data_IF_514905969206
#
_entry.id   IF_514905969206
#
_cell.length_a   1.000
_cell.length_b   1.000
_cell.length_c   1.000
_cell.angle_alpha   90.00
_cell.angle_beta   90.00
_cell.angle_gamma   90.00
#
_symmetry.space_group_name_H-M   'P 1'
#
loop_
_entity.id
_entity.type
_entity.pdbx_description
1 polymer ?
#
# COMPACT_ATOMS: atom_id res chain seq x y z
N UNK A 1 44.50 -57.19 -44.20
CA UNK A 1 44.13 -56.99 -42.86
C UNK A 1 44.62 -56.99 -42.20
N UNK A 2 44.39 -56.09 -40.74
CA UNK A 2 44.54 -56.02 -39.67
C UNK A 2 45.65 -55.33 -39.12
N UNK A 3 45.21 -54.16 -38.33
CA UNK A 3 45.44 -53.45 -37.48
C UNK A 3 47.36 -53.10 -36.97
N UNK A 4 47.64 -51.98 -36.72
CA UNK A 4 47.74 -51.22 -35.35
C UNK A 4 48.88 -51.29 -34.87
N UNK A 5 50.17 -50.39 -33.97
CA UNK A 5 49.94 -49.33 -33.72
C UNK A 5 51.10 -48.83 -33.71
N UNK A 6 51.67 -47.49 -33.87
CA UNK A 6 52.67 -46.67 -32.42
C UNK A 6 52.71 -45.68 -32.65
N UNK A 7 52.73 -44.94 -31.78
CA UNK A 7 52.83 -43.42 -31.15
C UNK A 7 53.74 -42.40 -31.57
N UNK A 8 53.36 -40.94 -32.02
CA UNK A 8 55.24 -40.08 -32.40
C UNK A 8 54.27 -38.86 -31.21
N UNK A 9 55.48 -38.39 -30.89
CA UNK A 9 55.41 -37.44 -29.92
C UNK A 9 55.72 -35.82 -30.95
N UNK A 10 55.09 -34.55 -29.90
CA UNK A 10 55.78 -33.35 -29.90
C UNK A 10 55.18 -32.93 -31.26
N UNK A 11 55.08 -31.08 -31.91
CA UNK A 11 55.43 -30.11 -30.83
C UNK A 11 54.05 -29.35 -30.37
N UNK A 12 54.30 -28.60 -29.99
CA UNK A 12 53.04 -27.49 -29.42
C UNK A 12 53.84 -26.23 -29.14
N UNK A 13 54.30 -25.58 -29.55
CA UNK A 13 55.13 -24.41 -29.57
C UNK A 13 54.39 -22.95 -28.99
N UNK A 14 54.10 -22.35 -28.11
CA UNK A 14 53.68 -21.45 -27.71
C UNK A 14 54.29 -20.04 -27.95
N UNK A 15 53.26 -19.48 -29.23
CA UNK A 15 53.34 -17.83 -29.57
C UNK A 15 53.24 -16.73 -28.81
N UNK A 16 53.84 -16.25 -27.82
CA UNK A 16 53.49 -14.88 -27.49
C UNK A 16 53.70 -13.80 -28.86
N UNK A 17 52.03 -12.81 -28.28
CA UNK A 17 52.37 -11.74 -29.41
C UNK A 17 51.62 -11.09 -28.39
N UNK A 18 52.40 -9.66 -28.21
CA UNK A 18 51.94 -8.58 -27.85
C UNK A 18 51.41 -7.51 -28.60
N UNK A 19 50.25 -6.93 -27.38
CA UNK A 19 49.33 -6.10 -28.07
C UNK A 19 49.63 -4.88 -26.86
N UNK A 20 49.42 -3.58 -27.59
CA UNK A 20 49.77 -2.35 -26.70
C UNK A 20 49.37 -1.53 -25.78
N UNK A 21 49.85 -1.26 -25.09
CA UNK A 21 49.13 -0.02 -24.40
C UNK A 21 48.68 1.33 -24.91
N UNK A 22 47.56 1.37 -25.01
CA UNK A 22 46.42 2.60 -24.99
C UNK A 22 46.10 3.01 -23.88
N UNK A 23 46.42 4.28 -23.90
CA UNK A 23 45.87 5.45 -22.24
C UNK A 23 44.57 5.63 -23.18
N UNK A 24 43.41 5.32 -22.83
CA UNK A 24 42.18 5.54 -22.87
C UNK A 24 41.45 6.49 -21.56
N UNK A 25 41.63 7.71 -22.09
CA UNK A 25 40.98 8.43 -21.42
C UNK A 25 39.58 8.70 -20.53
N UNK A 26 39.84 8.39 -19.19
CA UNK A 26 38.71 8.33 -18.95
C UNK A 26 37.48 9.51 -18.34
N UNK A 27 35.99 9.47 -19.49
CA UNK A 27 35.55 10.69 -19.28
C UNK A 27 34.29 10.43 -17.88
N UNK A 28 34.73 11.18 -17.45
CA UNK A 28 34.12 11.37 -16.18
C UNK A 28 32.81 12.25 -16.93
N UNK A 29 31.54 11.81 -16.89
CA UNK A 29 30.09 11.76 -17.02
C UNK A 29 29.70 12.98 -15.76
N UNK A 30 29.68 13.91 -15.57
CA UNK A 30 28.61 14.72 -13.86
C UNK A 30 27.52 14.12 -13.77
N UNK A 31 27.32 13.65 -12.89
CA UNK A 31 26.42 12.79 -12.17
C UNK A 31 25.54 14.27 -11.73
N UNK A 32 24.61 14.35 -12.56
CA UNK A 32 23.22 15.30 -12.48
C UNK A 32 22.29 14.65 -11.11
N UNK A 33 22.87 14.52 -9.83
CA UNK A 33 22.35 14.55 -8.95
C UNK A 33 21.64 16.04 -8.03
N UNK A 34 20.85 16.66 -8.64
CA UNK A 34 20.05 17.62 -8.19
C UNK A 34 18.83 17.67 -8.25
N UNK A 35 18.20 16.92 -9.06
CA UNK A 35 16.39 16.19 -9.31
C UNK A 35 16.15 15.83 -7.63
N UNK A 36 16.24 14.95 -7.66
CA UNK A 36 15.89 13.76 -6.18
C UNK A 36 15.95 13.83 -5.42
N UNK A 37 17.24 14.96 -4.61
CA UNK A 37 16.71 15.61 -3.47
C UNK A 37 16.07 16.74 -3.01
N UNK A 38 15.87 17.49 -4.05
CA UNK A 38 14.54 18.61 -3.79
C UNK A 38 13.32 17.89 -3.69
N UNK A 39 13.54 16.89 -4.63
CA UNK A 39 11.40 16.58 -4.66
C UNK A 39 11.64 15.71 -3.28
N UNK A 40 12.67 15.08 -2.83
CA UNK A 40 12.64 14.45 -1.64
C UNK A 40 12.58 15.13 -0.09
N UNK A 41 13.53 16.59 -0.05
CA UNK A 41 13.20 17.59 0.57
C UNK A 41 11.80 18.16 0.84
N UNK A 42 11.38 18.32 -0.06
CA UNK A 42 9.51 19.07 -0.23
C UNK A 42 8.57 17.97 0.59
N UNK A 43 8.61 16.39 0.28
CA UNK A 43 7.74 15.46 0.78
C UNK A 43 8.26 15.16 2.06
N UNK A 44 9.38 15.26 2.60
CA UNK A 44 9.82 15.30 4.02
C UNK A 44 10.08 16.19 4.72
N UNK A 45 10.03 17.36 4.61
CA UNK A 45 8.98 18.96 5.20
C UNK A 45 7.34 18.97 6.11
N UNK A 46 6.97 18.07 4.61
CA UNK A 46 5.25 18.26 4.53
C UNK A 46 4.95 17.50 5.61
N UNK A 47 5.68 16.47 6.29
CA UNK A 47 5.30 14.79 6.36
C UNK A 47 5.76 14.74 8.13
N UNK A 48 5.58 15.86 8.73
CA UNK A 48 6.28 15.44 10.24
C UNK A 48 5.27 15.44 11.43
N UNK A 49 4.23 15.54 11.27
CA UNK A 49 2.46 15.40 11.65
C UNK A 49 1.82 14.80 10.74
N UNK A 50 2.00 13.44 10.66
CA UNK A 50 1.24 12.39 9.92
C UNK A 50 -0.37 12.47 9.87
N UNK A 51 -1.49 11.96 9.12
CA UNK A 51 -2.36 12.08 8.89
C UNK A 51 -2.89 10.95 8.30
N UNK A 52 -4.78 11.13 8.87
CA UNK A 52 -5.72 9.94 8.51
C UNK A 52 -6.91 10.67 8.02
N UNK A 53 -6.74 9.69 6.95
CA UNK A 53 -8.67 10.02 5.73
C UNK A 53 -9.29 8.79 6.28
N UNK A 54 -10.55 9.04 6.42
CA UNK A 54 -11.71 8.78 6.34
C UNK A 54 -13.07 8.74 5.80
N UNK A 55 -13.48 7.84 4.69
CA UNK A 55 -14.73 7.46 4.09
C UNK A 55 -15.62 8.36 4.99
N UNK A 56 -16.35 9.24 4.94
CA UNK A 56 -17.42 9.94 5.82
C UNK A 56 -18.69 8.98 5.84
N UNK A 57 -19.13 8.07 4.67
CA UNK A 57 -20.33 7.37 4.78
C UNK A 57 -20.01 6.47 5.43
N UNK A 58 -18.80 5.63 5.83
CA UNK A 58 -18.51 4.40 6.74
C UNK A 58 -18.43 4.31 8.03
N UNK A 59 -18.66 5.87 8.73
CA UNK A 59 -18.11 6.12 10.05
C UNK A 59 -19.63 7.07 10.59
N UNK A 60 -20.11 6.65 11.97
CA UNK A 60 -20.93 7.21 12.59
C UNK A 60 -20.52 8.18 13.15
N UNK A 61 -21.26 9.92 13.28
CA UNK A 61 -20.78 10.86 14.03
C UNK A 61 -19.09 11.30 13.47
N UNK A 62 -18.94 11.39 12.13
CA UNK A 62 -18.28 11.82 11.79
C UNK A 62 -16.61 12.06 12.54
N UNK A 63 -16.05 13.17 12.78
CA UNK A 63 -15.03 13.00 14.21
C UNK A 63 -15.63 12.34 15.66
N UNK A 64 -16.22 12.42 16.09
CA UNK A 64 -16.48 11.60 16.99
C UNK A 64 -17.07 10.10 16.81
N UNK A 65 -16.52 9.63 15.67
CA UNK A 65 -16.77 8.27 15.37
C UNK A 65 -15.29 7.53 16.24
N UNK A 66 -15.43 6.22 16.52
CA UNK A 66 -14.71 5.56 17.54
C UNK A 66 -13.28 5.55 16.61
N UNK A 67 -13.24 5.11 15.37
CA UNK A 67 -11.99 5.31 14.07
C UNK A 67 -11.62 6.97 13.91
N UNK A 68 -11.94 7.96 13.82
CA UNK A 68 -11.65 9.46 13.94
C UNK A 68 -11.26 9.15 15.60
N UNK A 69 -11.49 9.00 16.56
CA UNK A 69 -10.88 9.56 17.88
C UNK A 69 -10.08 8.43 17.94
N UNK A 70 -9.66 7.37 17.76
CA UNK A 70 -8.56 6.46 18.06
C UNK A 70 -7.47 7.27 17.15
N UNK A 71 -7.47 7.64 16.19
CA UNK A 71 -6.49 8.23 15.64
C UNK A 71 -6.08 9.59 16.43
N UNK A 72 -7.04 10.67 16.48
CA UNK A 72 -6.58 11.68 16.90
C UNK A 72 -6.49 11.62 18.29
N UNK A 73 -6.57 10.24 18.87
CA UNK A 73 -5.65 10.17 20.50
C UNK A 73 -4.30 9.57 20.56
N UNK A 74 -4.33 9.74 19.14
CA UNK A 74 -2.90 9.23 18.52
C UNK A 74 -1.87 10.36 18.23
N UNK A 75 -2.47 11.57 18.36
CA UNK A 75 -1.89 12.91 17.55
C UNK A 75 -1.99 12.60 15.99
N UNK A 76 -2.67 12.18 15.32
CA UNK A 76 -2.99 12.43 13.64
C UNK A 76 -4.03 13.01 13.63
N UNK A 77 -3.79 14.39 12.78
CA UNK A 77 -5.33 14.99 12.27
C UNK A 77 -6.38 14.08 11.46
N UNK A 78 -7.29 14.23 11.34
CA UNK A 78 -8.42 12.85 10.70
C UNK A 78 -8.62 14.09 9.73
N UNK A 79 -8.62 13.56 8.29
CA UNK A 79 -9.71 14.54 7.43
C UNK A 79 -10.79 13.32 6.89
N UNK A 80 -11.91 13.65 7.03
CA UNK A 80 -13.44 13.09 6.53
C UNK A 80 -13.79 13.72 5.20
N UNK A 81 -14.05 12.81 4.54
CA UNK A 81 -14.36 13.18 2.84
C UNK A 81 -15.78 12.47 2.86
N UNK A 82 -16.15 13.33 1.73
CA UNK A 82 -17.63 12.91 1.58
C UNK A 82 -17.10 11.43 0.06
N UNK A 83 -18.52 11.12 -0.46
CA UNK A 83 -18.13 9.95 -1.38
C UNK A 83 -18.03 10.35 -2.60
N UNK A 84 -18.33 11.88 -3.09
CA UNK A 84 -18.02 12.45 -4.04
C UNK A 84 -16.21 12.71 -3.93
N UNK A 85 -16.45 13.67 -2.72
CA UNK A 85 -15.01 14.06 -2.79
C UNK A 85 -13.61 12.62 -2.86
N UNK A 86 -14.20 11.22 -2.07
CA UNK A 86 -13.29 10.48 -2.46
C UNK A 86 -13.19 10.23 -3.74
N UNK A 87 -14.43 9.84 -4.48
CA UNK A 87 -13.79 9.74 -5.83
C UNK A 87 -13.61 10.62 -6.52
N UNK A 88 -13.38 12.01 -6.45
CA UNK A 88 -12.16 12.82 -6.82
C UNK A 88 -11.37 12.79 -6.72
N UNK A 89 -10.36 12.40 -5.68
CA UNK A 89 -8.99 11.78 -5.24
C UNK A 89 -8.19 11.15 -6.39
N UNK A 90 -6.91 11.99 -6.66
CA UNK A 90 -6.09 10.44 -7.11
C UNK A 90 -4.91 10.02 -6.62
N UNK A 91 -3.93 8.88 -6.49
CA UNK A 91 -3.21 8.09 -5.48
C UNK A 91 -2.30 9.10 -4.95
N UNK A 92 -2.14 10.10 -5.80
CA UNK A 92 -0.73 11.18 -5.02
C UNK A 92 -1.51 12.16 -3.93
N UNK A 93 -3.30 11.87 -3.90
CA UNK A 93 -4.09 12.40 -3.31
C UNK A 93 -4.04 11.78 -1.50
N UNK A 94 -4.04 10.20 -1.84
CA UNK A 94 -4.34 9.00 -0.82
C UNK A 94 -2.81 9.05 -0.57
N UNK A 95 -2.13 8.83 -1.23
CA UNK A 95 -0.32 9.02 -0.72
C UNK A 95 0.13 10.23 0.24
N UNK A 96 -0.53 11.31 0.77
CA UNK A 96 -0.42 11.98 1.43
C UNK A 96 -0.89 11.36 2.87
N UNK A 97 -1.71 10.96 3.20
CA UNK A 97 -2.25 10.24 4.54
C UNK A 97 -1.60 8.75 4.82
N UNK A 98 -0.83 8.92 6.37
CA UNK A 98 -0.13 7.58 6.92
C UNK A 98 -1.03 6.36 7.31
N UNK A 99 -2.65 6.83 7.05
CA UNK A 99 -3.15 5.88 7.09
C UNK A 99 -4.82 6.47 6.31
N UNK A 100 -5.37 5.18 6.05
CA UNK A 100 -6.50 5.49 5.17
C UNK A 100 -7.78 4.80 5.84
N UNK A 101 -8.77 5.20 6.02
CA UNK A 101 -9.81 4.20 7.06
C UNK A 101 -11.19 4.03 6.35
N UNK A 102 -11.60 2.84 6.30
CA UNK A 102 -13.07 2.50 5.68
C UNK A 102 -13.57 2.08 6.86
N UNK A 103 -14.71 2.60 7.44
CA UNK A 103 -14.89 2.53 8.84
C UNK A 103 -15.80 1.26 9.04
N UNK A 104 -16.59 1.40 10.06
CA UNK A 104 -17.57 0.27 10.24
C UNK A 104 -19.12 1.39 10.11
N UNK A 105 -19.53 0.74 9.14
CA UNK A 105 -21.12 2.21 8.83
C UNK A 105 -22.25 1.29 9.43
N UNK A 106 -21.93 1.43 10.76
CA UNK A 106 -23.18 0.90 11.73
C UNK A 106 -23.97 -0.05 11.22
N UNK A 107 -23.17 -1.02 10.56
CA UNK A 107 -24.41 -2.02 10.30
C UNK A 107 -25.68 -1.77 9.25
N UNK A 108 -25.44 -1.04 8.22
CA UNK A 108 -26.63 -0.77 7.31
C UNK A 108 -27.03 -1.78 6.62
N UNK A 109 -26.48 -3.34 6.73
CA UNK A 109 -26.79 -4.54 5.86
C UNK A 109 -26.27 -4.53 4.64
N UNK A 110 -25.95 -3.62 3.82
CA UNK A 110 -25.49 -3.51 2.30
C UNK A 110 -23.55 -3.07 2.32
N UNK A 111 -23.42 -2.66 1.16
CA UNK A 111 -22.64 -2.02 0.85
C UNK A 111 -22.72 -0.68 -0.04
N UNK A 112 -23.76 -0.05 0.89
CA UNK A 112 -24.02 1.20 0.40
C UNK A 112 -23.15 2.16 0.34
N UNK A 113 -23.07 2.32 1.68
CA UNK A 113 -21.75 3.05 2.75
C UNK A 113 -20.61 2.92 2.27
N UNK A 114 -19.67 1.89 1.63
CA UNK A 114 -18.70 1.85 0.89
C UNK A 114 -18.69 1.64 -0.85
N UNK A 115 -19.52 2.60 -1.58
CA UNK A 115 -19.93 2.05 -2.64
C UNK A 115 -18.71 3.16 -3.63
N UNK A 116 -18.60 3.77 -3.07
CA UNK A 116 -17.09 5.02 -3.55
C UNK A 116 -16.03 4.59 -3.09
N UNK A 117 -16.10 3.73 -2.17
CA UNK A 117 -14.86 2.93 -2.56
C UNK A 117 -14.47 1.80 -3.23
N UNK A 118 -15.29 1.07 -3.04
CA UNK A 118 -15.79 -0.04 -4.65
C UNK A 118 -15.65 1.03 -5.91
N UNK A 119 -16.33 1.70 -6.16
CA UNK A 119 -16.17 2.37 -7.60
C UNK A 119 -14.56 2.97 -8.01
N UNK A 120 -14.06 3.67 -7.02
CA UNK A 120 -12.31 3.59 -7.00
C UNK A 120 -11.64 3.09 -6.21
N UNK A 121 -11.70 1.71 -6.63
CA UNK A 121 -10.68 1.01 -5.68
C UNK A 121 -9.34 0.63 -6.02
N UNK A 122 -8.91 0.64 -7.55
CA UNK A 122 -8.18 0.55 -8.28
C UNK A 122 -7.15 1.82 -8.10
N UNK A 123 -7.59 3.07 -7.63
CA UNK A 123 -6.79 4.77 -7.58
C UNK A 123 -6.92 4.66 -5.85
N UNK A 124 -7.33 4.31 -4.79
CA UNK A 124 -7.12 4.26 -3.60
C UNK A 124 -6.06 3.38 -3.44
N UNK A 125 -5.68 2.32 -4.12
CA UNK A 125 -5.99 1.02 -3.74
C UNK A 125 -3.84 0.98 -3.98
N UNK A 126 -3.69 1.95 -5.08
CA UNK A 126 -2.61 1.97 -5.67
C UNK A 126 -1.55 2.46 -5.02
N UNK A 127 -2.38 3.46 -3.56
CA UNK A 127 -1.94 4.21 -2.72
C UNK A 127 -1.41 3.48 -1.85
N UNK A 128 -1.71 2.48 -1.38
CA UNK A 128 -1.47 1.36 -0.14
C UNK A 128 -0.37 0.83 0.07
N UNK A 129 0.66 1.12 0.74
CA UNK A 129 1.65 0.19 0.55
C UNK A 129 2.68 0.09 1.76
N UNK A 130 1.61 0.45 3.17
CA UNK A 130 1.72 0.30 4.16
C UNK A 130 1.30 -1.21 4.67
N UNK A 131 0.78 -0.88 6.24
CA UNK A 131 0.43 -1.83 7.12
C UNK A 131 -1.10 -1.96 6.90
N UNK A 132 -1.69 -3.14 7.01
CA UNK A 132 -3.63 -3.77 6.40
C UNK A 132 -4.20 -4.24 7.47
N UNK A 133 -5.14 -3.61 7.68
CA UNK A 133 -6.20 -4.29 8.50
C UNK A 133 -7.37 -4.49 7.58
N UNK A 134 -8.26 -6.34 7.58
CA UNK A 134 -9.38 -5.96 7.22
C UNK A 134 -9.61 -6.62 8.27
N UNK A 135 -11.25 -6.32 8.54
CA UNK A 135 -12.12 -7.07 10.00
C UNK A 135 -13.46 -7.48 9.20
N UNK A 136 -14.05 -8.33 9.26
CA UNK A 136 -15.09 -8.81 9.13
C UNK A 136 -16.67 -8.47 10.53
N UNK A 137 -15.83 -8.18 11.21
CA UNK A 137 -16.81 -8.25 12.71
C UNK A 137 -17.41 -6.50 12.90
N UNK A 138 -18.44 -6.56 13.15
CA UNK A 138 -18.92 -5.21 13.81
C UNK A 138 -18.40 -4.39 15.35
N UNK A 139 -17.13 -3.53 14.93
CA UNK A 139 -16.09 -3.70 15.90
C UNK A 139 -17.09 -2.62 16.58
N UNK A 140 -17.73 -1.59 16.13
CA UNK A 140 -18.11 -0.30 16.97
C UNK A 140 -19.42 -0.68 17.87
N UNK A 141 -20.17 -1.66 17.58
CA UNK A 141 -20.88 -2.03 18.09
C UNK A 141 -20.77 -3.22 19.33
N UNK A 142 -19.73 -3.87 18.57
CA UNK A 142 -19.15 -5.42 20.04
C UNK A 142 -18.42 -4.70 21.03
N UNK A 143 -18.06 -3.19 21.39
CA UNK A 143 -17.68 -2.80 22.45
C UNK A 143 -16.14 -2.85 22.70
N UNK A 144 -15.12 -3.19 21.11
CA UNK A 144 -14.40 -3.47 21.35
C UNK A 144 -13.39 -2.07 20.88
N UNK A 145 -13.15 -0.85 22.18
CA UNK A 145 -12.63 0.25 21.36
C UNK A 145 -11.05 0.15 21.19
N UNK A 146 -10.51 -0.80 21.88
CA UNK A 146 -8.87 -1.64 22.11
C UNK A 146 -8.45 -1.94 20.82
N UNK A 147 -9.66 -3.07 20.12
CA UNK A 147 -9.01 -3.50 18.48
C UNK A 147 -9.19 -2.26 17.54
N UNK A 148 -9.89 -1.27 18.02
CA UNK A 148 -10.16 -0.19 16.53
C UNK A 148 -8.74 0.44 16.89
N UNK A 149 -8.45 1.10 18.18
CA UNK A 149 -7.47 1.88 18.61
C UNK A 149 -5.76 0.81 17.96
N UNK A 150 -5.85 -0.62 18.36
CA UNK A 150 -5.01 -1.15 17.76
C UNK A 150 -4.52 -1.33 16.48
N UNK A 151 -5.63 -1.36 15.46
CA UNK A 151 -5.95 -1.22 14.32
C UNK A 151 -5.16 0.10 13.66
N UNK A 152 -5.96 1.44 14.43
CA UNK A 152 -5.08 2.46 13.95
C UNK A 152 -3.80 2.83 14.07
N UNK A 153 -3.18 2.08 15.65
CA UNK A 153 -1.94 2.38 15.53
C UNK A 153 -1.31 1.34 14.85
N UNK A 154 -1.76 0.53 14.18
CA UNK A 154 -0.84 -0.59 12.93
C UNK A 154 -0.94 -0.11 11.96
N UNK A 155 -1.74 0.46 11.54
CA UNK A 155 -1.63 1.44 10.36
C UNK A 155 -0.74 2.58 9.88
N UNK A 156 -0.18 3.37 10.98
CA UNK A 156 0.34 4.27 11.10
C UNK A 156 1.46 3.89 11.34
N UNK A 157 1.99 2.87 11.84
CA UNK A 157 3.09 2.22 12.69
C UNK A 157 4.57 2.48 11.30
N UNK A 158 4.17 2.68 10.00
CA UNK A 158 5.06 2.89 9.14
C UNK A 158 4.89 4.23 8.51
N UNK A 159 5.83 5.28 9.37
CA UNK A 159 5.30 6.44 8.51
C UNK A 159 5.85 7.53 7.64
N UNK A 160 6.10 6.41 6.87
CA UNK A 160 6.76 6.90 5.47
C UNK A 160 5.77 5.97 3.88
N UNK A 161 4.90 5.09 4.56
CA UNK A 161 4.04 4.31 3.82
C UNK A 161 2.14 4.23 4.01
N UNK A 162 1.65 4.28 2.96
CA UNK A 162 0.60 4.47 3.40
C UNK A 162 -0.46 2.87 4.03
N UNK A 163 -0.80 2.95 5.46
CA UNK A 163 -1.83 1.95 5.82
C UNK A 163 -2.91 1.92 5.51
N UNK A 164 -3.30 0.91 5.36
CA UNK A 164 -5.46 0.78 5.68
C UNK A 164 -6.09 0.36 6.32
N UNK A 165 -6.75 0.53 7.44
CA UNK A 165 -7.94 -0.22 8.12
C UNK A 165 -9.59 -0.09 7.17
N UNK A 166 -9.76 -1.41 6.82
CA UNK A 166 -11.15 -2.05 6.25
C UNK A 166 -11.97 -2.43 7.33
N UNK A 167 -13.18 -1.88 7.87
CA UNK A 167 -14.02 -2.57 8.86
C UNK A 167 -15.45 -3.00 7.75
N UNK A 168 -15.81 -3.99 7.56
CA UNK A 168 -16.17 -4.91 6.74
C UNK A 168 -18.21 -5.06 7.38
N UNK A 169 -17.91 -5.27 8.99
CA UNK A 169 -19.02 -4.95 9.76
C UNK A 169 -20.45 -5.71 9.09
N UNK A 170 -21.44 -5.06 8.99
CA UNK A 170 -22.55 -6.27 8.81
C UNK A 170 -23.32 -5.91 7.05
N UNK A 171 -22.02 -5.52 6.24
CA UNK A 171 -22.28 -5.39 4.57
C UNK A 171 -22.66 -6.66 4.28
N UNK A 172 -22.07 -7.64 4.53
CA UNK A 172 -22.32 -9.22 4.26
C UNK A 172 -22.88 -10.25 5.22
N UNK A 173 -22.96 -9.47 6.16
CA UNK A 173 -23.88 -10.59 7.63
C UNK A 173 -24.96 -11.69 7.14
N UNK A 174 -25.45 -11.63 5.84
CA UNK A 174 -26.51 -12.29 5.25
C UNK A 174 -26.33 -13.12 3.94
N UNK A 175 -24.64 -12.47 3.40
CA UNK A 175 -24.62 -13.31 2.18
C UNK A 175 -24.46 -14.38 2.17
N UNK A 176 -24.96 -14.68 0.57
CA UNK A 176 -24.94 -16.30 0.19
C UNK A 176 -23.47 -16.66 0.26
N UNK A 177 -23.31 -17.86 0.62
CA UNK A 177 -22.00 -18.86 0.43
C UNK A 177 -20.78 -18.18 -1.19
N UNK A 178 -19.88 -18.12 -1.11
CA UNK A 178 -18.90 -17.29 -2.41
C UNK A 178 -19.42 -16.05 -2.82
N UNK A 179 -20.36 -15.41 -2.18
CA UNK A 179 -20.57 -14.00 -1.87
C UNK A 179 -18.81 -12.54 -2.48
N UNK A 180 -18.90 -12.19 -3.70
CA UNK A 180 -17.78 -11.58 -3.80
C UNK A 180 -17.52 -10.45 -2.69
N UNK A 181 -16.62 -9.94 -2.60
CA UNK A 181 -16.17 -8.68 -1.81
C UNK A 181 -15.44 -7.64 -2.43
N UNK A 182 -16.33 -6.75 -3.56
CA UNK A 182 -15.32 -6.13 -4.78
C UNK A 182 -14.73 -5.06 -4.17
N UNK A 183 -14.54 -4.43 -2.98
CA UNK A 183 -13.78 -3.55 -1.68
C UNK A 183 -12.56 -4.27 -1.50
N UNK A 184 -12.29 -5.39 -1.53
CA UNK A 184 -10.89 -5.75 -1.45
C UNK A 184 -10.49 -6.19 -2.38
N UNK A 185 -10.39 -6.13 -3.90
CA UNK A 185 -9.93 -6.52 -4.80
C UNK A 185 -8.70 -5.58 -4.81
N UNK A 186 -8.43 -4.42 -4.17
CA UNK A 186 -6.91 -4.09 -4.50
C UNK A 186 -5.30 -5.17 -3.62
N UNK A 187 -6.27 -5.92 -2.69
CA UNK A 187 -5.38 -7.10 -2.11
C UNK A 187 -5.40 -8.53 -2.61
N UNK A 188 -6.55 -8.45 -3.74
CA UNK A 188 -6.80 -9.86 -4.22
C UNK A 188 -8.71 -9.96 -4.34
N UNK A 189 -8.77 -11.48 -4.68
CA UNK A 189 -9.72 -11.77 -4.76
C UNK A 189 -10.53 -12.59 -3.09
N UNK A 190 -11.48 -12.13 -2.97
CA UNK A 190 -12.00 -12.51 -1.33
C UNK A 190 -13.45 -12.66 -1.93
N UNK A 191 -14.34 -14.09 -0.82
CA UNK A 191 -15.49 -13.87 -1.21
C UNK A 191 -15.57 -14.49 0.27
N UNK A 192 -17.15 -13.86 1.06
CA UNK A 192 -17.59 -14.09 2.17
C UNK A 192 -18.89 -15.56 2.07
N UNK A 193 -19.37 -15.44 3.21
CA UNK A 193 -20.69 -15.97 3.70
C UNK A 193 -21.07 -15.54 5.01
N UNK A 194 -21.96 -14.86 5.18
CA UNK A 194 -22.69 -14.39 6.23
C UNK A 194 -23.67 -15.11 7.89
#
# INVERSE_FOLDING_TARGET
>A
MRRATFKFAGVLFAALSAVSLSCEKDQSAPLTTSASAATRSVRQEANVTGRILILGSTVTGGHSSREAQAALSLGYPVTIVTPAQWKAMTPEDFQKYNGIIIGDAACQGDTSAVQAAIDNSNIWGAAVDGNVVITGSDATHNGTPQFIENAVSYIVARSRYTGMYISLGCAYQNAAPNTPVPLLKPFGNFTVAG
#
